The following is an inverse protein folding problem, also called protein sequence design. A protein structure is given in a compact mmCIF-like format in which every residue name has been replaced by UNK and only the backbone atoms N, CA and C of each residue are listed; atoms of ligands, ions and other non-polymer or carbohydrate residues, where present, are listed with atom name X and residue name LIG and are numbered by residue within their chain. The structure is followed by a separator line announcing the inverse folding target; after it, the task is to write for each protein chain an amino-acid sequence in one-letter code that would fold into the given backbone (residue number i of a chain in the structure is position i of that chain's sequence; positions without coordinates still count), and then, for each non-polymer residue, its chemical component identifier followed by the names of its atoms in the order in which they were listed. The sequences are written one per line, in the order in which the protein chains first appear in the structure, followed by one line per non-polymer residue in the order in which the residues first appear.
data_IF_794215055490
#
_entry.id   IF_794215055490
#
_cell.length_a   1.000
_cell.length_b   1.000
_cell.length_c   1.000
_cell.angle_alpha   90.00
_cell.angle_beta   90.00
_cell.angle_gamma   90.00
#
_symmetry.space_group_name_H-M   'P 1'
#
loop_
_entity.id
_entity.type
_entity.pdbx_description
1 polymer ?
#
# COMPACT_ATOMS: atom_id res chain seq x y z
N UNK A 1 -37.29 -47.93 -44.44
CA UNK A 1 -37.00 -46.43 -43.77
C UNK A 1 -37.14 -46.95 -42.17
N UNK A 2 -35.98 -47.01 -41.59
CA UNK A 2 -35.52 -46.24 -40.02
C UNK A 2 -36.11 -45.22 -39.80
N UNK A 3 -37.27 -45.38 -38.44
CA UNK A 3 -37.06 -44.03 -37.62
C UNK A 3 -36.40 -44.43 -36.58
N UNK A 4 -35.52 -43.56 -36.78
CA UNK A 4 -34.67 -43.36 -35.04
C UNK A 4 -35.46 -42.30 -34.41
N UNK A 5 -35.92 -42.64 -33.41
CA UNK A 5 -36.98 -41.84 -32.37
C UNK A 5 -36.06 -41.48 -31.74
N UNK A 6 -35.02 -40.35 -31.99
CA UNK A 6 -33.97 -39.94 -30.29
C UNK A 6 -33.92 -38.41 -30.62
N UNK A 7 -34.54 -37.66 -29.60
CA UNK A 7 -34.23 -36.46 -28.36
C UNK A 7 -35.19 -36.87 -27.31
N UNK A 8 -34.36 -37.04 -26.75
CA UNK A 8 -34.23 -37.06 -24.78
C UNK A 8 -34.18 -35.08 -24.82
N UNK A 9 -35.30 -34.83 -24.84
CA UNK A 9 -35.77 -33.27 -23.95
C UNK A 9 -35.33 -33.08 -22.99
N UNK A 10 -33.83 -32.47 -22.51
CA UNK A 10 -32.94 -32.35 -21.34
C UNK A 10 -33.88 -31.50 -20.72
N UNK A 11 -34.19 -31.96 -19.41
CA UNK A 11 -34.53 -31.05 -18.11
C UNK A 11 -33.51 -29.90 -18.06
N UNK A 12 -33.74 -28.41 -18.38
CA UNK A 12 -33.47 -27.19 -18.04
C UNK A 12 -34.14 -26.84 -16.39
N UNK A 13 -32.86 -27.76 -15.76
CA UNK A 13 -32.69 -27.08 -14.52
C UNK A 13 -31.97 -25.25 -14.61
N UNK A 14 -32.89 -24.51 -14.19
CA UNK A 14 -32.44 -23.06 -13.41
C UNK A 14 -30.86 -23.27 -13.13
N UNK A 15 -29.66 -23.07 -13.92
CA UNK A 15 -28.74 -22.22 -13.18
C UNK A 15 -28.65 -21.56 -12.19
N UNK A 16 -28.96 -21.90 -11.37
CA UNK A 16 -28.82 -20.39 -10.03
C UNK A 16 -27.05 -20.41 -10.38
N UNK A 17 -27.23 -18.97 -10.78
CA UNK A 17 -25.96 -18.60 -10.78
C UNK A 17 -25.67 -18.45 -9.26
N UNK A 18 -24.96 -19.58 -8.74
CA UNK A 18 -24.39 -19.35 -7.32
C UNK A 18 -23.14 -18.48 -7.63
N UNK A 19 -23.52 -17.22 -7.30
CA UNK A 19 -22.61 -16.04 -7.05
C UNK A 19 -21.80 -16.64 -6.00
N UNK A 20 -20.61 -17.79 -6.38
CA UNK A 20 -19.62 -17.94 -5.49
C UNK A 20 -19.30 -16.78 -5.03
N UNK A 21 -19.72 -16.46 -3.54
CA UNK A 21 -18.23 -15.19 -3.34
C UNK A 21 -16.92 -15.91 -2.76
N UNK A 22 -16.40 -15.47 -3.48
CA UNK A 22 -15.14 -15.38 -3.59
C UNK A 22 -14.52 -15.10 -2.61
N UNK A 23 -14.35 -15.51 -1.01
CA UNK A 23 -14.18 -15.33 0.02
C UNK A 23 -12.34 -15.24 0.10
N UNK A 24 -11.46 -14.66 -0.99
CA UNK A 24 -10.29 -14.58 -1.37
C UNK A 24 -9.71 -13.02 -1.63
N UNK A 25 -10.43 -12.18 -0.78
CA UNK A 25 -9.87 -11.08 -0.69
C UNK A 25 -8.48 -10.67 0.06
N UNK A 26 -7.64 -10.49 -0.54
CA UNK A 26 -6.33 -10.24 0.60
C UNK A 26 -6.35 -8.46 0.83
N UNK A 27 -5.41 -8.14 1.59
CA UNK A 27 -5.17 -6.67 2.27
C UNK A 27 -3.56 -6.97 2.18
N UNK A 28 -2.64 -5.63 1.62
CA UNK A 28 -1.67 -5.54 2.29
C UNK A 28 -1.49 -4.87 3.37
N UNK A 29 -0.27 -5.99 4.09
CA UNK A 29 0.15 -5.83 5.56
C UNK A 29 1.41 -4.51 5.33
N UNK A 30 1.45 -4.36 6.35
CA UNK A 30 1.87 -3.34 6.82
C UNK A 30 3.71 -3.42 6.36
N UNK A 31 4.31 -4.84 6.77
CA UNK A 31 5.32 -5.24 5.75
C UNK A 31 5.49 -4.72 4.43
N UNK A 32 4.22 -5.34 3.45
CA UNK A 32 4.02 -4.93 2.40
C UNK A 32 4.37 -3.73 1.68
N UNK A 33 3.48 -2.72 2.57
CA UNK A 33 3.80 -1.44 2.84
C UNK A 33 5.05 -0.76 2.93
N UNK A 34 5.66 -1.39 3.47
CA UNK A 34 7.26 -0.82 3.98
C UNK A 34 7.79 -1.08 2.77
N UNK A 35 8.09 -2.76 2.52
CA UNK A 35 8.50 -2.99 1.14
C UNK A 35 8.23 -1.74 0.18
N UNK A 36 7.19 -1.66 -0.47
CA UNK A 36 6.70 -0.61 -1.94
C UNK A 36 7.30 0.68 -1.39
N UNK A 37 7.41 1.20 0.32
CA UNK A 37 8.04 2.41 0.04
C UNK A 37 9.62 2.49 0.04
N UNK A 38 10.37 0.94 0.79
CA UNK A 38 11.73 1.22 0.44
C UNK A 38 12.28 1.01 -1.23
N UNK A 39 11.45 0.79 -2.12
CA UNK A 39 11.88 0.14 -2.97
C UNK A 39 11.79 1.51 -4.29
N UNK A 40 11.35 2.39 -3.74
CA UNK A 40 10.80 4.15 -4.09
C UNK A 40 9.45 3.80 -5.09
N UNK A 41 8.74 3.03 -4.50
CA UNK A 41 7.91 2.44 -5.79
C UNK A 41 6.45 3.60 -5.70
N UNK A 42 6.73 4.77 -4.15
CA UNK A 42 5.51 5.37 -4.33
C UNK A 42 5.70 7.21 -4.52
N UNK A 43 7.01 7.24 -4.73
CA UNK A 43 7.83 8.70 -5.05
C UNK A 43 8.93 8.81 -6.24
N UNK A 44 8.99 9.66 -6.75
CA UNK A 44 9.77 9.93 -8.41
C UNK A 44 11.29 9.89 -7.50
N UNK A 45 11.68 10.09 -8.86
CA UNK A 45 13.54 10.91 -8.40
C UNK A 45 13.65 11.78 -7.48
N UNK A 46 12.74 12.94 -7.94
CA UNK A 46 13.05 13.90 -7.37
C UNK A 46 12.17 13.95 -5.43
N UNK A 47 11.81 12.73 -5.65
CA UNK A 47 10.88 12.96 -3.37
C UNK A 47 9.56 13.29 -3.94
N UNK A 48 8.82 13.47 -4.94
CA UNK A 48 7.50 13.10 -5.20
C UNK A 48 6.56 12.13 -5.13
N UNK A 49 5.46 11.92 -4.12
CA UNK A 49 4.47 10.99 -4.45
C UNK A 49 3.96 10.90 -5.94
N UNK A 50 4.22 10.05 -6.53
CA UNK A 50 3.37 9.72 -6.98
C UNK A 50 1.50 9.52 -7.50
N UNK A 51 1.55 9.91 -9.03
CA UNK A 51 -0.34 10.11 -8.57
C UNK A 51 -0.68 8.97 -8.96
N UNK A 52 -1.59 8.22 -8.31
CA UNK A 52 -2.93 7.12 -8.84
C UNK A 52 -2.78 6.68 -10.56
N UNK A 53 -2.75 7.70 -11.13
CA UNK A 53 -2.71 7.72 -12.61
C UNK A 53 -1.19 6.97 -13.17
N UNK A 54 -0.02 7.90 -12.62
CA UNK A 54 1.50 6.84 -13.27
C UNK A 54 1.33 5.59 -12.50
N UNK A 55 1.18 5.42 -11.18
CA UNK A 55 1.12 4.11 -10.91
C UNK A 55 0.50 2.92 -11.70
N UNK A 56 -1.08 3.33 -12.00
CA UNK A 56 -1.60 2.95 -12.69
C UNK A 56 -1.09 2.12 -14.42
N UNK A 57 -0.42 3.11 -14.89
CA UNK A 57 -0.07 3.61 -15.87
C UNK A 57 1.59 2.61 -16.15
N UNK A 58 1.86 2.46 -14.94
CA UNK A 58 3.33 1.79 -14.55
C UNK A 58 3.18 0.17 -13.97
N UNK A 59 2.09 -0.40 -13.44
CA UNK A 59 1.73 -1.29 -13.02
C UNK A 59 0.41 -2.27 -14.11
N UNK A 60 0.10 -1.60 -14.88
CA UNK A 60 -1.14 -1.69 -15.72
C UNK A 60 -2.43 -2.18 -15.09
N UNK A 61 -2.68 -1.36 -14.02
CA UNK A 61 -3.47 -1.82 -13.14
C UNK A 61 -4.40 -0.39 -13.66
N UNK A 62 -6.30 -0.78 -13.32
CA UNK A 62 -6.70 0.63 -13.33
C UNK A 62 -6.41 1.36 -11.85
N UNK A 63 -6.42 2.86 -12.32
CA UNK A 63 -6.34 3.61 -11.18
C UNK A 63 -7.20 3.13 -9.39
N UNK A 64 -8.80 2.78 -10.25
CA UNK A 64 -9.17 2.43 -8.81
C UNK A 64 -9.02 1.36 -8.56
N UNK A 65 -7.55 0.43 -8.82
CA UNK A 65 -7.59 -0.77 -8.13
C UNK A 65 -6.19 -0.62 -7.66
N UNK A 66 -5.38 0.77 -8.37
CA UNK A 66 -4.12 1.28 -7.25
C UNK A 66 -4.44 2.16 -6.19
N UNK A 67 -5.23 2.68 -6.31
CA UNK A 67 -6.17 3.19 -4.85
C UNK A 67 -6.64 2.39 -3.62
N UNK A 68 -7.33 1.22 -4.26
CA UNK A 68 -7.58 0.49 -3.19
C UNK A 68 -6.42 -0.64 -2.55
N UNK A 69 -5.48 -1.02 -3.67
CA UNK A 69 -4.00 -1.29 -3.21
C UNK A 69 -3.29 -0.72 -1.81
N UNK A 70 -3.36 0.81 -2.38
CA UNK A 70 -2.65 1.58 -1.73
C UNK A 70 -3.70 2.43 -0.51
N UNK A 71 -4.39 2.45 -0.04
CA UNK A 71 -5.30 2.35 0.87
C UNK A 71 -5.60 1.52 2.24
N UNK A 72 -5.05 0.26 1.58
CA UNK A 72 -4.92 -0.98 2.60
C UNK A 72 -6.21 -1.24 3.17
N UNK A 73 -7.65 -0.49 2.79
CA UNK A 73 -8.40 -1.04 3.71
C UNK A 73 -9.64 -1.64 2.75
N UNK A 74 -9.28 -2.06 1.51
CA UNK A 74 -10.19 -2.58 0.28
C UNK A 74 -9.66 -3.86 0.05
N UNK A 75 -10.64 -5.03 0.60
CA UNK A 75 -9.69 -6.28 -0.35
C UNK A 75 -9.01 -6.10 -1.99
N UNK A 76 -8.32 -6.69 -2.12
CA UNK A 76 -8.01 -6.59 -3.43
C UNK A 76 -7.41 -8.52 -3.94
N UNK A 77 -7.72 -9.05 -4.53
CA UNK A 77 -7.08 -10.34 -5.40
C UNK A 77 -5.33 -10.82 -4.92
N UNK A 78 -5.40 -11.41 -4.80
CA UNK A 78 -3.93 -12.18 -4.67
C UNK A 78 -3.23 -11.74 -5.67
N UNK A 79 -3.87 -12.51 -7.20
CA UNK A 79 -3.34 -12.31 -8.47
C UNK A 79 -3.18 -10.71 -8.26
N UNK A 80 -3.53 -9.74 -7.98
CA UNK A 80 -3.73 -8.41 -8.30
C UNK A 80 -2.38 -7.68 -7.71
N UNK A 81 -2.38 -8.20 -6.05
CA UNK A 81 -1.39 -7.81 -5.67
C UNK A 81 0.01 -7.92 -6.52
N UNK A 82 0.24 -9.54 -6.61
CA UNK A 82 0.78 -10.00 -7.26
C UNK A 82 1.48 -9.08 -8.69
N UNK A 83 1.23 -8.92 -9.93
CA UNK A 83 0.39 -8.30 -10.24
C UNK A 83 1.34 -6.66 -10.40
N UNK A 84 0.86 -6.51 -9.23
CA UNK A 84 1.07 -4.90 -8.97
C UNK A 84 2.83 -4.69 -8.51
N UNK A 85 2.94 -5.53 -7.48
CA UNK A 85 4.43 -5.86 -7.13
C UNK A 85 5.63 -6.59 -8.18
N UNK A 86 5.14 -7.35 -9.64
CA UNK A 86 5.74 -7.49 -10.29
C UNK A 86 5.84 -6.19 -11.11
N UNK A 87 5.15 -5.37 -11.55
CA UNK A 87 5.34 -4.27 -12.27
C UNK A 87 6.83 -3.33 -11.26
N UNK A 88 6.97 -3.71 -10.08
CA UNK A 88 8.20 -2.90 -9.60
C UNK A 88 9.27 -3.91 -9.50
N UNK A 89 9.57 -4.87 -9.74
CA UNK A 89 10.00 -6.37 -9.62
C UNK A 89 10.51 -6.60 -8.48
N UNK A 90 9.48 -6.54 -7.60
CA UNK A 90 9.04 -6.88 -6.58
C UNK A 90 8.46 -8.27 -6.10
N UNK A 91 9.29 -8.89 -5.12
CA UNK A 91 7.98 -10.42 -5.04
C UNK A 91 7.12 -10.10 -3.68
N UNK A 92 5.62 -10.51 -4.00
CA UNK A 92 4.88 -10.44 -3.11
C UNK A 92 4.97 -12.11 -2.14
N UNK A 93 5.60 -11.74 -0.84
CA UNK A 93 5.81 -12.69 -0.09
C UNK A 93 4.50 -13.08 0.77
N UNK A 94 4.10 -13.69 1.51
CA UNK A 94 3.38 -14.61 2.43
C UNK A 94 3.12 -13.42 3.37
N UNK A 95 4.03 -12.85 3.95
CA UNK A 95 4.65 -11.95 5.14
C UNK A 95 3.42 -10.36 3.99
N UNK A 96 3.63 -10.07 3.31
CA UNK A 96 3.75 -9.26 2.58
C UNK A 96 1.81 -8.79 2.49
N UNK A 97 1.04 -9.58 2.88
CA UNK A 97 -0.75 -9.65 2.83
C UNK A 97 -0.72 -10.18 3.75
N UNK A 98 -2.15 -10.04 4.10
CA UNK A 98 -3.01 -10.46 5.49
C UNK A 98 -4.40 -11.02 4.49
N UNK A 99 -4.58 -12.50 4.58
CA UNK A 99 -5.76 -13.07 4.12
C UNK A 99 -7.22 -12.40 4.98
N UNK A 100 -7.89 -11.60 4.78
CA UNK A 100 -8.89 -10.99 5.65
C UNK A 100 -10.49 -12.26 5.48
N UNK A 101 -9.51 -12.69 6.74
CA UNK A 101 -10.51 -14.25 7.21
C UNK A 101 -11.94 -13.32 7.59
N UNK A 102 -13.20 -14.93 7.51
CA UNK A 102 -14.19 -14.37 7.66
C UNK A 102 -14.43 -14.28 8.87
N UNK A 103 -14.61 -13.44 9.99
CA UNK A 103 -14.68 -13.13 11.06
C UNK A 103 -16.23 -14.08 11.28
N UNK A 104 -16.13 -15.01 11.81
CA UNK A 104 -17.17 -15.78 12.18
C UNK A 104 -16.90 -15.41 13.67
N UNK A 105 -18.21 -14.52 13.94
CA UNK A 105 -17.98 -13.50 15.78
C UNK A 105 -18.17 -14.59 16.54
N UNK A 106 -17.65 -15.54 16.74
CA UNK A 106 -18.27 -16.68 18.04
C UNK A 106 -17.25 -16.98 18.59
N UNK A 107 -15.82 -17.14 18.49
CA UNK A 107 -14.58 -18.01 18.98
C UNK A 107 -13.69 -17.00 19.99
N UNK A 108 -14.34 -15.86 19.77
CA UNK A 108 -13.25 -15.03 20.82
C UNK A 108 -13.39 -14.49 22.02
N UNK A 109 -15.13 -14.88 22.66
CA UNK A 109 -15.46 -14.45 23.72
C UNK A 109 -15.31 -15.69 24.87
N UNK A 110 -14.47 -16.67 24.37
CA UNK A 110 -14.25 -17.51 25.91
C UNK A 110 -13.13 -17.95 26.25
N UNK A 111 -12.17 -16.83 26.16
CA UNK A 111 -10.30 -17.40 26.70
C UNK A 111 -9.59 -15.96 26.95
N UNK A 112 -10.41 -14.22 27.72
CA UNK A 112 -10.18 -13.78 28.27
C UNK A 112 -10.80 -13.03 29.01
N UNK A 113 -11.33 -13.64 29.93
CA UNK A 113 -12.15 -13.09 31.34
C UNK A 113 -10.49 -13.02 32.58
N UNK A 114 -11.11 -12.21 32.93
CA UNK A 114 -10.44 -11.69 34.33
C UNK A 114 -9.10 -10.61 34.14
N UNK A 115 -8.90 -9.67 33.57
CA UNK A 115 -8.67 -8.58 34.73
C UNK A 115 -9.56 -7.47 34.98
N UNK A 116 -10.02 -7.69 35.90
CA UNK A 116 -10.55 -6.00 36.41
C UNK A 116 -9.52 -4.81 36.63
N UNK A 117 -9.72 -3.75 36.24
CA UNK A 117 -8.95 -2.39 36.05
C UNK A 117 -7.83 -2.15 34.92
N UNK A 118 -8.48 -2.10 34.16
CA UNK A 118 -7.13 -1.59 33.17
C UNK A 118 -7.70 0.33 33.15
N UNK A 119 -6.95 1.09 33.59
CA UNK A 119 -7.67 2.49 33.02
C UNK A 119 -8.24 2.88 31.67
N UNK A 120 -8.88 3.75 31.53
CA UNK A 120 -9.84 3.87 30.64
C UNK A 120 -8.51 4.37 29.37
N UNK A 121 -8.41 3.52 28.54
CA UNK A 121 -7.78 4.48 27.32
C UNK A 121 -8.56 5.21 26.55
N UNK A 122 -8.43 6.36 26.65
CA UNK A 122 -8.97 7.37 25.42
C UNK A 122 -9.01 6.77 24.67
N UNK A 123 -10.64 6.54 23.67
CA UNK A 123 -10.55 6.39 22.28
C UNK A 123 -9.51 7.49 21.02
N UNK A 124 -8.26 6.83 20.70
CA UNK A 124 -7.72 7.72 20.01
C UNK A 124 -8.77 8.42 18.72
N UNK A 125 -8.84 9.40 18.68
CA UNK A 125 -9.61 9.67 17.22
C UNK A 125 -8.63 9.71 16.16
N UNK A 126 -8.98 8.86 15.31
CA UNK A 126 -8.30 9.02 14.13
C UNK A 126 -8.28 10.20 13.61
N UNK A 127 -8.27 11.63 14.02
CA UNK A 127 -8.13 12.39 13.38
C UNK A 127 -7.04 13.29 13.36
N UNK A 128 -6.07 12.56 12.88
CA UNK A 128 -4.61 13.72 13.04
C UNK A 128 -5.01 15.14 12.18
N UNK A 129 -5.76 15.95 12.47
CA UNK A 129 -5.67 17.09 12.03
C UNK A 129 -4.28 18.35 12.96
N UNK A 130 -2.84 17.81 12.47
CA UNK A 130 -1.70 18.57 12.90
C UNK A 130 -2.53 20.21 12.47
N UNK A 131 -2.59 21.01 13.44
CA UNK A 131 -2.78 22.14 12.95
C UNK A 131 -1.36 22.71 12.37
N UNK A 132 -1.42 23.97 11.30
CA UNK A 132 -0.83 24.32 10.48
C UNK A 132 0.58 25.05 11.32
N UNK A 133 -0.21 25.39 12.92
CA UNK A 133 1.29 25.61 13.45
C UNK A 133 1.91 24.54 13.80
N UNK A 134 1.22 23.42 14.77
CA UNK A 134 2.18 22.25 14.88
C UNK A 134 2.98 21.65 13.70
N UNK A 135 2.78 21.38 12.22
CA UNK A 135 3.69 20.87 11.28
C UNK A 135 4.20 22.48 10.70
N UNK A 136 4.61 23.69 10.89
CA UNK A 136 5.55 24.38 11.01
C UNK A 136 6.02 24.19 12.28
N UNK A 137 6.10 23.77 13.18
CA UNK A 137 7.23 23.53 14.21
C UNK A 137 7.86 22.78 14.14
N UNK A 138 6.96 21.48 13.57
CA UNK A 138 7.74 20.36 13.36
C UNK A 138 9.24 20.44 12.10
N UNK A 139 8.09 21.16 11.04
CA UNK A 139 9.38 21.50 9.49
C UNK A 139 10.43 22.28 10.52
N UNK A 140 10.64 23.34 11.40
CA UNK A 140 11.40 24.27 11.65
C UNK A 140 12.40 23.15 12.72
N UNK A 141 11.76 22.41 13.11
CA UNK A 141 12.59 21.03 14.07
C UNK A 141 13.44 20.30 13.56
N UNK A 142 12.57 19.76 12.23
CA UNK A 142 13.56 18.67 11.34
C UNK A 142 14.61 19.75 10.80
N UNK A 143 14.23 20.46 9.98
CA UNK A 143 15.16 21.35 9.34
C UNK A 143 16.52 22.25 10.43
N UNK A 144 16.45 22.17 11.82
CA UNK A 144 17.62 22.69 12.51
C UNK A 144 18.32 21.16 12.85
N UNK A 145 17.32 19.76 13.07
CA UNK A 145 18.11 18.97 13.17
C UNK A 145 18.88 18.57 11.96
N UNK A 146 18.83 18.29 10.93
CA UNK A 146 19.40 18.48 9.92
C UNK A 146 20.37 19.75 9.71
N UNK A 147 19.96 20.69 9.77
CA UNK A 147 21.57 21.66 10.00
C UNK A 147 22.66 21.12 11.07
N UNK A 148 22.00 21.00 12.21
CA UNK A 148 23.11 20.41 13.17
C UNK A 148 23.82 18.91 12.20
N UNK A 149 22.76 18.00 11.85
CA UNK A 149 23.72 16.83 11.39
C UNK A 149 24.78 17.22 10.10
N UNK A 150 24.42 18.45 9.31
CA UNK A 150 25.39 18.97 8.16
C UNK A 150 26.69 19.15 9.27
N UNK A 151 26.73 19.96 10.18
CA UNK A 151 27.69 20.15 10.98
C UNK A 151 28.53 19.31 11.50
N UNK A 152 27.54 18.46 12.28
CA UNK A 152 28.96 17.24 12.29
C UNK A 152 29.37 16.12 11.85
N UNK A 153 28.82 16.84 10.43
CA UNK A 153 29.62 15.95 9.67
C UNK A 153 30.13 16.93 8.78
N UNK A 154 30.47 17.93 8.69
CA UNK A 154 31.44 18.53 8.28
C UNK A 154 30.80 19.19 6.90
N UNK A 155 29.90 18.34 6.33
CA UNK A 155 29.55 18.40 4.76
C UNK A 155 29.05 19.90 4.15
N UNK A 156 29.45 20.88 4.99
CA UNK A 156 29.90 22.42 4.13
C UNK A 156 31.18 22.86 3.55
N UNK A 157 31.71 21.75 3.25
CA UNK A 157 33.01 22.10 2.56
C UNK A 157 33.10 22.01 1.43
N UNK A 158 31.92 21.57 0.69
CA UNK A 158 31.96 21.35 -0.96
C UNK A 158 31.53 22.35 -2.04
N UNK A 159 32.34 23.90 -1.21
CA UNK A 159 31.25 24.95 -1.84
C UNK A 159 32.35 25.98 -2.58
N UNK A 160 33.97 25.63 -2.34
CA UNK A 160 34.74 26.75 -2.60
C UNK A 160 35.68 26.06 -3.63
N UNK A 161 36.49 26.78 -4.87
CA UNK A 161 37.01 26.46 -5.65
C UNK A 161 36.87 25.38 -6.66
N UNK A 162 35.99 25.36 -7.74
CA UNK A 162 36.22 25.07 -9.11
C UNK A 162 36.63 26.82 -9.84
N UNK A 163 37.64 26.89 -9.65
CA UNK A 163 38.23 28.45 -10.38
C UNK A 163 38.56 27.92 -12.08
N UNK A 164 37.37 28.61 -12.64
CA UNK A 164 37.51 28.19 -14.52
C UNK A 164 38.18 29.50 -14.53
N UNK A 165 39.48 28.85 -14.33
CA UNK A 165 41.00 29.71 -15.40
C UNK A 165 40.45 29.57 -16.65
N UNK A 166 38.96 30.45 -17.86
CA UNK A 166 39.16 30.71 -19.32
C UNK A 166 39.96 31.48 -19.17
N UNK A 167 42.00 30.90 -19.66
CA UNK A 167 42.58 31.54 -20.59
C UNK A 167 41.67 31.82 -22.04
N UNK A 168 42.12 33.29 -21.52
CA UNK A 168 41.92 33.83 -23.29
C UNK A 168 42.71 33.25 -24.14
N UNK A 169 42.44 33.08 -25.63
CA UNK A 169 43.44 32.44 -26.64
C UNK A 169 42.73 32.88 -27.88
N UNK A 170 43.23 34.34 -28.32
CA UNK A 170 43.50 34.68 -29.02
C UNK A 170 42.53 34.84 -30.31
#
# INVERSE_FOLDING_TARGET
MYQVSSSNCAQLHPIASHKRNRNRGVVLSEQGWQKLAQANVLHDELGNRYTYERLSERSLLNERTVSRILSCEVKVDKRTLKTFFAAFRLRLDEADYVAAERRSVEQLTTKLSLCPDLPHTPAYPIEANLSHQELIELYQRLVQDLRYLSQLLNLDEAGRSIQLHSTELN
#
